data_IF_025733759633
#
_entry.id   IF_025733759633
#
_cell.length_a   1.000
_cell.length_b   1.000
_cell.length_c   1.000
_cell.angle_alpha   90.00
_cell.angle_beta   90.00
_cell.angle_gamma   90.00
#
_symmetry.space_group_name_H-M   'P 1'
#
loop_
_entity.id
_entity.type
_entity.pdbx_description
1 polymer ?
#
# COMPACT_ATOMS: atom_id res chain seq x y z
N UNK A 1 20.86 18.34 -19.38
CA UNK A 1 19.99 18.39 -18.10
C UNK A 1 21.31 18.83 -17.19
N UNK A 2 21.96 19.36 -16.41
CA UNK A 2 22.92 19.05 -15.77
C UNK A 2 22.23 19.11 -14.06
N UNK A 3 23.22 18.24 -13.39
CA UNK A 3 22.81 17.89 -12.02
C UNK A 3 23.25 18.43 -11.02
N UNK A 4 22.14 19.01 -10.02
CA UNK A 4 22.25 20.50 -8.96
C UNK A 4 22.62 19.28 -7.93
N UNK A 5 24.32 20.51 -7.29
CA UNK A 5 25.45 20.04 -6.20
C UNK A 5 23.67 19.97 -5.05
N UNK A 6 24.39 18.99 -3.98
CA UNK A 6 23.47 19.37 -2.79
C UNK A 6 24.21 20.54 -1.36
N UNK A 7 23.41 20.53 -1.10
CA UNK A 7 24.12 21.32 0.08
C UNK A 7 24.51 21.41 1.00
N UNK A 8 25.25 21.71 1.70
CA UNK A 8 25.87 21.19 3.20
C UNK A 8 25.12 21.95 4.01
N UNK A 9 24.46 20.69 4.96
CA UNK A 9 23.96 21.18 5.88
C UNK A 9 24.88 20.81 7.77
N UNK A 10 24.71 21.46 8.36
CA UNK A 10 25.95 22.09 9.63
C UNK A 10 25.39 21.02 10.73
N UNK A 11 26.38 20.85 11.26
CA UNK A 11 26.19 19.66 12.69
C UNK A 11 25.43 20.23 13.97
N UNK A 12 25.11 21.42 14.05
CA UNK A 12 24.00 21.98 15.12
C UNK A 12 22.59 21.58 15.08
N UNK A 13 22.47 21.01 13.84
CA UNK A 13 21.09 20.44 13.76
C UNK A 13 20.71 19.57 14.46
N UNK A 14 21.61 18.81 14.75
CA UNK A 14 21.42 17.01 15.08
C UNK A 14 21.59 17.13 16.68
N UNK A 15 22.19 18.04 17.15
CA UNK A 15 21.72 18.12 18.71
C UNK A 15 20.51 18.44 19.05
N UNK A 16 19.65 19.34 18.29
CA UNK A 16 18.36 19.81 18.65
C UNK A 16 17.64 18.75 18.38
N UNK A 17 17.63 18.17 16.76
CA UNK A 17 16.92 17.13 16.21
C UNK A 17 16.95 15.63 17.83
N UNK A 18 17.81 15.82 18.07
CA UNK A 18 18.05 14.38 19.44
C UNK A 18 17.18 14.29 20.49
N UNK A 19 17.20 15.38 20.95
CA UNK A 19 16.58 16.18 22.40
C UNK A 19 14.93 16.24 22.36
N UNK A 20 14.42 16.62 20.84
CA UNK A 20 13.15 16.59 20.56
C UNK A 20 12.50 15.27 20.37
N UNK A 21 13.35 14.02 20.04
CA UNK A 21 12.87 12.44 19.68
C UNK A 21 13.31 11.85 20.94
N UNK A 22 13.59 12.38 21.91
CA UNK A 22 13.81 11.02 23.31
C UNK A 22 12.22 11.99 24.16
N UNK A 23 12.33 13.37 23.89
CA UNK A 23 11.08 13.82 24.42
C UNK A 23 9.81 12.88 23.94
N UNK A 24 9.88 13.02 22.85
CA UNK A 24 8.33 12.11 22.03
C UNK A 24 8.31 10.76 22.43
N UNK A 25 9.44 10.30 22.65
CA UNK A 25 9.25 8.85 22.88
C UNK A 25 9.47 8.20 24.21
N UNK A 26 9.67 9.67 25.63
CA UNK A 26 8.98 9.49 26.59
C UNK A 26 7.65 9.90 26.98
N UNK A 27 6.62 10.64 26.12
CA UNK A 27 5.61 10.77 25.97
C UNK A 27 4.55 9.68 25.26
N UNK A 28 5.47 9.15 24.36
CA UNK A 28 4.91 7.49 24.36
C UNK A 28 4.97 6.65 24.92
N UNK A 29 6.05 6.61 25.65
CA UNK A 29 6.34 5.26 26.77
C UNK A 29 5.39 5.66 27.99
N UNK A 30 4.72 7.05 28.34
CA UNK A 30 3.76 7.40 29.14
C UNK A 30 2.65 6.81 28.77
N UNK A 31 2.03 6.44 27.48
CA UNK A 31 1.16 6.18 27.08
C UNK A 31 0.85 4.64 27.04
N UNK A 32 1.94 3.96 26.46
CA UNK A 32 1.92 2.60 26.72
C UNK A 32 1.90 1.47 27.66
N UNK A 33 2.70 2.93 29.52
CA UNK A 33 2.81 2.28 30.32
C UNK A 33 1.07 2.51 30.89
N UNK A 34 0.48 3.50 30.65
CA UNK A 34 -0.97 3.51 30.89
C UNK A 34 -1.82 2.96 29.78
N UNK A 35 -1.51 2.06 29.09
CA UNK A 35 -2.36 1.31 28.61
C UNK A 35 -2.30 -0.32 28.78
N UNK A 36 -1.15 -0.05 28.80
CA UNK A 36 -0.97 -1.60 29.91
C UNK A 36 -1.49 -1.81 31.65
N UNK A 37 -1.31 -0.97 32.20
CA UNK A 37 -1.97 -0.96 33.16
C UNK A 37 -3.97 -0.82 33.75
N UNK A 38 -4.14 0.08 32.39
CA UNK A 38 -5.86 -0.33 32.14
C UNK A 38 -6.10 -1.40 31.61
N UNK A 39 -4.91 -2.38 30.62
CA UNK A 39 -5.48 -3.75 30.13
C UNK A 39 -5.12 -4.36 31.48
N UNK A 40 -4.44 -3.84 32.41
CA UNK A 40 -3.98 -4.91 33.59
C UNK A 40 -5.50 -5.03 34.74
N UNK A 41 -5.92 -3.82 34.61
CA UNK A 41 -6.93 -3.65 35.66
C UNK A 41 -8.48 -4.04 35.19
N UNK A 42 -8.31 -4.00 33.90
CA UNK A 42 -9.68 -4.58 32.86
C UNK A 42 -9.36 -5.87 33.43
N UNK A 43 -8.92 -6.50 33.11
CA UNK A 43 -8.41 -7.97 33.28
C UNK A 43 -8.92 -8.79 34.42
N UNK A 44 -8.24 -7.87 35.93
CA UNK A 44 -8.44 -8.43 36.94
C UNK A 44 -10.44 -8.14 37.64
N UNK A 45 -10.68 -6.84 37.00
CA UNK A 45 -12.26 -7.04 37.02
C UNK A 45 -13.01 -7.62 36.10
N UNK A 46 -12.89 -7.96 34.71
CA UNK A 46 -13.39 -9.00 34.12
C UNK A 46 -12.76 -10.35 33.57
N UNK A 47 -12.87 -11.14 34.49
CA UNK A 47 -12.34 -12.56 34.94
C UNK A 47 -13.11 -13.47 33.80
N UNK A 48 -14.50 -13.51 33.53
CA UNK A 48 -15.37 -14.45 33.24
C UNK A 48 -16.01 -13.27 32.06
N UNK A 49 -15.35 -12.24 31.20
CA UNK A 49 -16.26 -11.37 30.06
C UNK A 49 -16.13 -11.73 28.43
N UNK A 50 -16.69 -11.01 27.91
CA UNK A 50 -16.64 -11.43 26.33
C UNK A 50 -15.22 -10.48 25.86
N UNK A 51 -14.71 -10.79 24.57
CA UNK A 51 -13.84 -10.02 23.76
C UNK A 51 -14.23 -8.31 23.99
N UNK A 52 -15.35 -8.07 23.79
CA UNK A 52 -15.65 -6.80 23.88
C UNK A 52 -15.46 -5.97 24.77
N UNK A 53 -16.22 -6.65 26.43
CA UNK A 53 -15.69 -6.01 27.92
C UNK A 53 -14.71 -5.91 28.07
N UNK A 54 -13.60 -6.69 27.51
CA UNK A 54 -12.11 -6.77 28.04
C UNK A 54 -10.96 -5.49 27.34
N UNK A 55 -11.93 -4.92 26.17
CA UNK A 55 -11.50 -3.63 25.17
C UNK A 55 -11.18 -2.52 25.98
N UNK A 56 -9.32 -1.99 26.34
CA UNK A 56 -9.81 -0.71 26.66
C UNK A 56 -9.91 0.56 25.74
N UNK A 57 -10.79 0.87 26.56
CA UNK A 57 -11.32 2.71 25.46
C UNK A 57 -10.71 3.74 26.08
N UNK A 58 -10.08 4.83 25.51
CA UNK A 58 -9.89 6.31 25.52
C UNK A 58 -10.40 6.60 26.91
N UNK A 59 -11.58 6.94 27.83
CA UNK A 59 -11.97 6.92 28.86
C UNK A 59 -11.02 6.31 29.99
N UNK A 60 -10.32 4.90 30.09
CA UNK A 60 -10.07 4.29 30.50
C UNK A 60 -8.75 4.08 31.09
N UNK A 61 -8.25 5.36 30.03
CA UNK A 61 -6.78 6.20 30.70
C UNK A 61 -6.22 7.37 31.62
N UNK A 62 -7.73 7.74 31.54
CA UNK A 62 -7.78 9.06 32.18
C UNK A 62 -7.50 8.94 33.63
N UNK A 63 -7.71 8.19 34.60
CA UNK A 63 -7.49 8.02 35.75
C UNK A 63 -6.55 7.10 36.18
N UNK A 64 -5.70 6.45 35.50
CA UNK A 64 -4.49 5.36 35.64
C UNK A 64 -3.08 6.37 35.81
N UNK A 65 -2.80 6.25 37.36
CA UNK A 65 -1.66 6.69 37.46
C UNK A 65 -0.80 5.46 37.08
N UNK A 66 0.71 6.38 36.90
CA UNK A 66 1.51 5.47 36.67
C UNK A 66 2.98 5.27 37.32
N UNK A 67 3.62 4.48 37.82
CA UNK A 67 5.01 4.98 38.66
C UNK A 67 5.75 5.24 37.87
N UNK A 68 7.11 6.26 37.87
CA UNK A 68 8.12 6.17 36.63
C UNK A 68 8.70 5.35 36.23
N UNK A 69 9.26 3.98 37.54
CA UNK A 69 9.52 2.62 36.89
C UNK A 69 8.73 2.26 35.78
N UNK A 70 7.36 1.94 35.59
CA UNK A 70 6.64 1.39 34.89
C UNK A 70 6.73 2.42 33.54
N UNK A 71 7.03 3.57 33.75
CA UNK A 71 7.75 4.67 32.75
C UNK A 71 8.67 4.52 31.69
N UNK A 72 9.70 4.38 32.63
CA UNK A 72 11.15 3.86 32.88
C UNK A 72 11.18 2.81 31.91
N UNK A 73 10.25 1.40 32.13
CA UNK A 73 10.56 0.02 31.65
C UNK A 73 10.22 0.79 30.26
N UNK A 74 8.72 1.01 29.69
CA UNK A 74 8.21 1.10 28.53
C UNK A 74 9.02 2.02 27.70
N UNK A 75 10.04 3.30 28.16
CA UNK A 75 10.37 3.71 27.63
C UNK A 75 12.16 2.79 26.93
N UNK A 76 12.79 2.12 27.76
CA UNK A 76 13.85 1.17 27.71
C UNK A 76 12.99 -0.04 26.35
N UNK A 77 12.22 0.03 26.94
CA UNK A 77 11.51 -0.85 25.30
C UNK A 77 11.49 -0.19 24.14
N UNK A 78 10.90 0.92 24.12
CA UNK A 78 10.49 1.44 22.95
C UNK A 78 11.89 1.72 22.30
N UNK A 79 12.94 1.93 23.51
CA UNK A 79 14.47 2.65 22.56
C UNK A 79 15.08 0.72 22.07
N UNK A 80 15.00 -0.39 22.52
CA UNK A 80 15.49 -1.77 22.10
C UNK A 80 14.87 -2.15 21.18
N UNK A 81 13.41 -1.97 20.77
CA UNK A 81 12.39 -2.00 19.77
C UNK A 81 12.98 -0.98 18.33
N UNK A 82 13.59 0.09 18.52
CA UNK A 82 14.15 0.96 17.25
C UNK A 82 15.76 0.86 17.11
N UNK A 83 16.23 -0.35 17.90
CA UNK A 83 17.46 -0.55 17.14
C UNK A 83 17.62 -1.60 16.28
N UNK A 84 17.94 -0.74 15.30
CA UNK A 84 17.55 -1.43 13.59
C UNK A 84 17.75 -3.03 13.99
N UNK A 85 17.68 -3.86 13.42
CA UNK A 85 18.27 -5.08 13.42
C UNK A 85 19.90 -5.27 13.15
N UNK A 86 20.43 -5.77 14.13
CA UNK A 86 21.78 -5.95 13.49
C UNK A 86 22.68 -5.60 11.88
N UNK A 87 22.88 -4.67 11.66
CA UNK A 87 23.15 -4.81 9.89
C UNK A 87 23.38 -5.92 8.96
N UNK A 88 23.28 -7.01 9.66
CA UNK A 88 22.99 -8.25 8.84
C UNK A 88 22.03 -9.06 9.70
N UNK A 89 20.97 -8.17 9.66
CA UNK A 89 19.57 -8.83 9.03
C UNK A 89 19.54 -9.22 7.45
N UNK A 90 19.36 -10.46 7.38
CA UNK A 90 19.20 -10.45 5.79
C UNK A 90 19.90 -9.97 4.49
N UNK A 91 21.18 -10.10 4.83
CA UNK A 91 21.52 -10.63 3.17
C UNK A 91 20.86 -11.70 2.71
N UNK A 92 19.24 -11.53 3.14
CA UNK A 92 19.15 -13.17 1.78
C UNK A 92 19.14 -12.66 0.31
N UNK A 93 19.86 -13.57 0.48
CA UNK A 93 20.84 -13.61 -1.17
C UNK A 93 20.30 -12.64 -2.18
N UNK A 94 20.98 -11.18 -2.03
CA UNK A 94 21.25 -10.54 -3.15
C UNK A 94 22.43 -11.51 -3.89
N UNK A 95 22.02 -12.32 -5.07
CA UNK A 95 22.35 -13.30 -5.79
C UNK A 95 23.10 -12.36 -6.44
N UNK A 96 24.64 -12.36 -6.44
CA UNK A 96 25.67 -11.27 -7.23
C UNK A 96 25.78 -11.65 -8.10
N UNK A 97 24.98 -11.64 -8.84
CA UNK A 97 24.88 -12.51 -9.99
C UNK A 97 26.22 -11.21 -10.70
N UNK A 98 27.51 -11.95 -11.23
CA UNK A 98 28.41 -11.00 -11.57
C UNK A 98 27.34 -11.41 -13.21
N UNK A 99 27.12 -10.13 -13.47
CA UNK A 99 27.09 -9.56 -14.60
C UNK A 99 27.76 -9.93 -16.11
N UNK A 100 27.98 -10.72 -16.34
CA UNK A 100 28.87 -11.29 -17.66
C UNK A 100 27.97 -10.62 -18.67
N UNK A 101 28.65 -9.16 -19.35
CA UNK A 101 28.00 -8.82 -20.55
C UNK A 101 27.98 -10.13 -21.83
N UNK A 102 29.07 -10.99 -22.26
CA UNK A 102 28.63 -11.46 -22.69
C UNK A 102 28.11 -12.70 -22.76
N UNK A 103 27.01 -13.00 -21.81
CA UNK A 103 26.30 -13.89 -21.71
C UNK A 103 24.67 -13.43 -22.21
N UNK A 104 24.13 -12.42 -22.45
CA UNK A 104 23.03 -11.80 -22.68
C UNK A 104 22.95 -12.34 -24.74
N UNK A 105 22.60 -12.62 -24.88
CA UNK A 105 21.65 -12.51 -26.13
C UNK A 105 21.21 -11.18 -26.57
N UNK A 106 21.99 -10.28 -27.82
CA UNK A 106 21.38 -9.29 -28.15
C UNK A 106 19.74 -9.56 -28.82
N UNK A 107 18.43 -9.27 -27.58
CA UNK A 107 17.39 -9.06 -27.82
C UNK A 107 16.71 -7.94 -28.55
N UNK A 108 16.50 -8.22 -29.68
CA UNK A 108 15.79 -6.91 -31.07
C UNK A 108 14.94 -6.54 -30.43
N UNK A 109 13.86 -7.50 -30.07
CA UNK A 109 12.30 -7.32 -29.16
C UNK A 109 12.18 -8.39 -28.43
N UNK A 110 11.53 -8.34 -27.24
CA UNK A 110 10.71 -9.20 -26.39
C UNK A 110 9.91 -9.92 -27.27
N UNK A 111 9.64 -11.25 -27.07
CA UNK A 111 9.04 -12.15 -27.66
C UNK A 111 7.40 -11.87 -26.98
N UNK A 112 6.51 -11.28 -27.59
CA UNK A 112 5.32 -10.49 -26.78
C UNK A 112 4.67 -11.98 -26.79
N UNK A 113 3.68 -12.54 -26.19
CA UNK A 113 2.88 -13.62 -26.18
C UNK A 113 2.05 -12.92 -26.82
N UNK A 114 1.35 -14.21 -28.41
CA UNK A 114 0.49 -13.72 -29.20
C UNK A 114 -0.68 -14.58 -28.80
N UNK A 115 -1.05 -14.15 -27.62
CA UNK A 115 -2.48 -14.67 -26.65
C UNK A 115 -3.53 -13.87 -27.26
N UNK A 116 -5.54 -13.80 -27.25
CA UNK A 116 -6.33 -13.12 -28.06
C UNK A 116 -6.64 -12.23 -26.45
N UNK A 117 -5.43 -12.54 -25.21
CA UNK A 117 -6.54 -11.64 -24.08
C UNK A 117 -5.33 -10.68 -23.53
N UNK A 118 -3.77 -10.92 -24.68
CA UNK A 118 -2.68 -10.52 -24.42
C UNK A 118 -3.18 -9.03 -25.41
N UNK A 119 -3.44 -9.22 -26.78
CA UNK A 119 -3.52 -8.19 -27.98
C UNK A 119 -4.73 -7.68 -27.07
N UNK A 120 -5.79 -7.97 -26.26
CA UNK A 120 -7.01 -7.10 -26.21
C UNK A 120 -6.61 -6.14 -24.77
N UNK A 121 -5.47 -6.58 -24.09
CA UNK A 121 -5.36 -5.37 -22.71
C UNK A 121 -4.01 -4.64 -23.57
N UNK A 122 -3.60 -5.10 -24.65
CA UNK A 122 -2.68 -4.31 -25.60
C UNK A 122 -3.38 -3.37 -26.07
N UNK A 123 -4.05 -3.35 -26.88
CA UNK A 123 -5.42 -2.43 -27.61
C UNK A 123 -5.75 -1.04 -26.41
N UNK A 124 -6.10 -2.03 -25.10
CA UNK A 124 -6.62 -0.28 -23.75
C UNK A 124 -5.73 -0.27 -23.54
N UNK A 125 -4.83 -0.70 -23.38
CA UNK A 125 -3.27 -0.17 -22.74
C UNK A 125 -2.87 0.97 -23.44
N UNK A 126 -2.35 1.07 -24.83
CA UNK A 126 -2.39 2.05 -26.19
C UNK A 126 -3.08 2.76 -26.00
N UNK A 127 -4.62 2.86 -26.06
CA UNK A 127 -5.49 3.23 -26.08
C UNK A 127 -5.65 4.60 -24.98
N UNK A 128 -5.65 4.27 -23.78
CA UNK A 128 -5.30 4.88 -22.72
C UNK A 128 -4.18 5.78 -22.36
N UNK A 129 -2.93 4.72 -22.36
CA UNK A 129 -2.06 6.03 -22.63
C UNK A 129 -1.98 6.98 -23.13
N UNK A 130 -2.31 6.56 -25.01
CA UNK A 130 -2.26 7.95 -25.77
C UNK A 130 -3.24 8.77 -25.27
N UNK A 131 -4.40 8.99 -25.13
CA UNK A 131 -4.99 9.52 -24.02
C UNK A 131 -4.87 10.48 -22.64
N UNK A 132 -3.29 10.29 -22.47
CA UNK A 132 -2.88 10.80 -21.29
C UNK A 132 -2.78 10.21 -19.98
N UNK A 133 -3.75 9.33 -19.67
CA UNK A 133 -3.13 8.25 -18.38
C UNK A 133 -2.74 7.27 -18.19
N UNK A 134 -2.11 7.28 -16.61
CA UNK A 134 -1.24 6.15 -16.53
C UNK A 134 -1.87 4.91 -15.72
N UNK A 135 -1.06 4.26 -16.37
CA UNK A 135 -1.38 2.39 -15.99
C UNK A 135 -0.90 2.06 -14.98
N UNK A 136 -0.82 1.01 -14.12
CA UNK A 136 -0.19 0.10 -13.59
C UNK A 136 -0.98 -1.13 -14.01
N UNK A 137 -0.70 -1.88 -13.23
CA UNK A 137 -1.06 -3.72 -13.10
C UNK A 137 -2.11 -3.10 -11.86
N UNK A 138 -3.27 -4.40 -12.33
CA UNK A 138 -4.37 -4.53 -11.38
C UNK A 138 -4.97 -6.24 -10.86
N UNK A 139 -3.28 -6.27 -10.98
CA UNK A 139 -3.91 -8.17 -10.51
C UNK A 139 -3.48 -8.39 -8.74
N UNK A 140 -3.35 -7.36 -8.14
CA UNK A 140 -3.81 -6.78 -6.91
C UNK A 140 -5.05 -6.88 -6.55
N UNK A 141 -6.31 -6.25 -7.45
CA UNK A 141 -7.78 -5.60 -6.91
C UNK A 141 -8.29 -6.82 -7.99
N UNK A 142 -8.03 -7.91 -8.76
CA UNK A 142 -8.82 -8.79 -9.73
C UNK A 142 -9.24 -8.01 -10.70
N UNK A 143 -8.17 -7.10 -11.18
CA UNK A 143 -8.57 -6.07 -12.96
C UNK A 143 -7.56 -6.49 -13.73
N UNK A 144 -7.71 -5.59 -14.80
CA UNK A 144 -6.50 -6.28 -15.61
C UNK A 144 -5.48 -4.71 -15.23
N UNK A 145 -5.73 -3.58 -15.11
CA UNK A 145 -5.29 -2.16 -14.98
C UNK A 145 -5.88 -1.11 -13.48
N UNK A 146 -5.27 -0.21 -13.29
CA UNK A 146 -5.38 0.80 -11.87
C UNK A 146 -5.05 1.83 -12.93
N UNK A 147 -6.24 2.76 -13.61
CA UNK A 147 -5.81 3.89 -13.89
C UNK A 147 -6.00 5.00 -13.21
N UNK A 148 -4.67 6.06 -13.80
CA UNK A 148 -4.16 6.67 -13.00
C UNK A 148 -4.89 8.23 -13.78
N UNK A 149 -5.47 9.60 -13.60
CA UNK A 149 -5.94 10.38 -14.17
C UNK A 149 -4.11 11.47 -14.14
N UNK A 150 -3.82 11.35 -13.18
CA UNK A 150 -2.41 11.96 -13.15
C UNK A 150 -1.12 10.66 -12.54
N UNK A 151 0.02 11.46 -12.67
CA UNK A 151 1.51 10.31 -12.18
C UNK A 151 1.17 9.02 -11.02
N UNK A 152 1.06 7.95 -10.67
CA UNK A 152 1.48 7.43 -9.76
C UNK A 152 2.09 7.14 -8.32
N UNK A 153 2.74 8.51 -8.47
CA UNK A 153 3.14 9.13 -7.17
C UNK A 153 2.93 9.99 -6.27
N UNK A 154 1.85 10.68 -7.48
CA UNK A 154 1.17 12.15 -6.76
C UNK A 154 -0.45 11.78 -6.31
N UNK A 155 -1.00 10.69 -7.50
CA UNK A 155 -2.71 10.65 -7.15
C UNK A 155 -2.80 8.91 -7.00
N UNK A 156 -4.57 8.57 -6.54
CA UNK A 156 -4.75 7.47 -6.24
C UNK A 156 -5.10 6.81 -7.84
N UNK A 157 -5.23 6.11 -7.90
CA UNK A 157 -5.74 5.03 -8.81
C UNK A 157 -7.59 5.57 -8.69
N UNK A 158 -8.14 6.26 -9.67
CA UNK A 158 -9.72 6.43 -9.56
C UNK A 158 -10.06 5.37 -10.76
N UNK A 159 -9.89 4.71 -11.48
CA UNK A 159 -10.98 3.29 -11.93
C UNK A 159 -10.09 1.98 -11.61
N UNK A 160 -10.43 0.86 -11.30
CA UNK A 160 -10.52 -0.29 -12.17
C UNK A 160 -10.75 -0.98 -12.96
N UNK A 161 -9.86 -0.67 -14.10
CA UNK A 161 -10.28 -1.41 -15.32
C UNK A 161 -9.99 -2.43 -16.07
N UNK A 162 -11.36 -2.91 -16.31
CA UNK A 162 -11.81 -4.82 -16.93
C UNK A 162 -12.06 -4.62 -18.28
N UNK A 163 -10.79 -5.45 -18.92
CA UNK A 163 -11.16 -5.56 -20.40
C UNK A 163 -12.20 -6.61 -20.86
N UNK A 164 -12.86 -6.79 -21.76
CA UNK A 164 -14.06 -7.60 -21.80
C UNK A 164 -13.85 -7.46 -23.61
N UNK A 165 -14.34 -8.88 -24.02
CA UNK A 165 -14.24 -8.33 -25.45
C UNK A 165 -15.79 -8.92 -25.76
N UNK A 166 -15.78 -7.54 -26.68
CA UNK A 166 -17.38 -7.38 -27.22
C UNK A 166 -18.45 -8.89 -27.49
N UNK A 167 -18.07 -9.93 -28.17
CA UNK A 167 -18.65 -10.47 -28.53
C UNK A 167 -18.74 -11.92 -27.50
N UNK A 168 -17.82 -11.65 -26.26
CA UNK A 168 -18.33 -12.78 -24.62
C UNK A 168 -19.19 -11.52 -23.48
N UNK A 169 -19.72 -12.44 -23.05
CA UNK A 169 -20.73 -12.17 -21.83
C UNK A 169 -19.66 -11.97 -20.74
N UNK A 170 -20.03 -11.22 -19.92
CA UNK A 170 -19.18 -10.97 -18.77
C UNK A 170 -20.54 -11.81 -17.59
N UNK A 171 -20.20 -12.73 -16.65
CA UNK A 171 -20.66 -13.58 -15.88
C UNK A 171 -20.78 -12.57 -14.75
N UNK A 172 -21.95 -12.30 -14.52
CA UNK A 172 -22.61 -11.67 -13.26
C UNK A 172 -22.03 -11.59 -12.44
N UNK A 173 -21.27 -12.81 -11.77
CA UNK A 173 -20.58 -13.12 -10.72
C UNK A 173 -19.42 -12.30 -10.52
N UNK A 174 -18.59 -12.06 -11.81
CA UNK A 174 -17.43 -11.60 -11.91
C UNK A 174 -17.53 -10.13 -11.94
N UNK A 175 -18.76 -9.78 -12.40
CA UNK A 175 -18.93 -8.05 -12.21
C UNK A 175 -19.58 -7.91 -10.36
N UNK A 176 -20.03 -8.84 -9.78
CA UNK A 176 -20.09 -9.04 -8.20
C UNK A 176 -18.97 -8.60 -7.50
N UNK A 177 -18.02 -9.83 -7.77
CA UNK A 177 -16.72 -10.00 -7.26
C UNK A 177 -15.93 -8.47 -7.64
N UNK A 178 -16.05 -8.03 -8.96
CA UNK A 178 -15.53 -6.69 -8.81
C UNK A 178 -15.89 -5.58 -8.46
N UNK A 179 -17.57 -5.51 -8.22
CA UNK A 179 -18.31 -4.23 -7.42
C UNK A 179 -17.95 -4.57 -6.09
N UNK A 180 -17.82 -5.82 -5.36
CA UNK A 180 -17.46 -5.55 -4.10
C UNK A 180 -15.89 -5.30 -3.76
N UNK A 181 -14.79 -5.53 -4.74
CA UNK A 181 -13.10 -4.97 -4.20
C UNK A 181 -13.44 -3.59 -4.72
N UNK A 182 -14.31 -3.14 -5.57
CA UNK A 182 -14.09 -1.61 -5.70
C UNK A 182 -14.89 -0.61 -4.99
N UNK A 183 -15.88 -1.30 -4.77
CA UNK A 183 -16.55 -0.72 -3.21
C UNK A 183 -15.80 -0.52 -1.82
N UNK A 184 -14.65 -1.31 -1.49
CA UNK A 184 -14.17 -1.59 -0.60
C UNK A 184 -12.83 -0.70 -0.44
N UNK A 185 -12.45 -0.29 -2.04
CA UNK A 185 -11.30 0.60 -1.77
C UNK A 185 -11.48 1.67 -3.09
N UNK A 186 -12.58 2.05 -2.66
CA UNK A 186 -13.46 3.56 -3.32
C UNK A 186 -13.14 3.66 -4.26
N UNK A 187 -12.74 2.66 -5.76
CA UNK A 187 -12.66 3.27 -7.06
C UNK A 187 -13.99 3.04 -7.88
N UNK A 188 -13.52 3.59 -9.20
CA UNK A 188 -14.66 3.63 -9.74
C UNK A 188 -14.57 2.13 -10.97
N UNK A 189 -15.36 1.11 -11.35
CA UNK A 189 -15.05 0.10 -12.37
C UNK A 189 -15.53 0.73 -13.82
N UNK A 190 -14.48 0.64 -14.61
CA UNK A 190 -14.04 0.93 -16.29
C UNK A 190 -14.29 -0.44 -16.52
N UNK A 191 -15.18 -0.57 -17.73
CA UNK A 191 -15.36 -1.60 -18.68
C UNK A 191 -14.47 -1.55 -19.78
N UNK A 192 -13.25 -2.02 -20.70
CA UNK A 192 -13.21 -1.54 -21.69
C UNK A 192 -13.17 -2.76 -22.40
N UNK A 193 -14.55 -2.16 -23.29
CA UNK A 193 -15.15 -3.15 -24.55
C UNK A 193 -14.42 -3.31 -25.80
N UNK A 194 -13.90 -4.43 -26.14
CA UNK A 194 -12.71 -4.35 -27.15
C UNK A 194 -14.07 -5.35 -28.33
N UNK A 195 -13.72 -4.83 -29.75
CA UNK A 195 -14.50 -5.50 -30.72
C UNK A 195 -13.01 -5.68 -31.26
N UNK A 196 -13.44 -7.16 -31.49
CA UNK A 196 -12.62 -7.93 -32.93
C UNK A 196 -12.31 -6.43 -34.14
N UNK A 197 -13.27 -5.78 -34.72
CA UNK A 197 -14.16 -5.14 -35.59
C UNK A 197 -13.43 -3.87 -35.90
N UNK A 198 -13.18 -3.37 -35.05
CA UNK A 198 -12.90 -2.07 -34.51
C UNK A 198 -11.31 -1.80 -33.22
N UNK A 199 -10.97 -0.80 -33.75
CA UNK A 199 -9.27 -0.86 -33.55
C UNK A 199 -9.40 0.16 -31.86
N UNK A 200 -10.51 0.70 -31.72
CA UNK A 200 -11.19 1.52 -30.78
C UNK A 200 -11.78 0.89 -29.45
N UNK A 201 -11.58 0.97 -28.55
CA UNK A 201 -12.20 0.63 -27.52
C UNK A 201 -13.13 1.20 -26.56
N UNK A 202 -14.64 0.64 -26.43
CA UNK A 202 -15.47 1.42 -25.87
C UNK A 202 -15.62 1.21 -24.55
N UNK A 203 -15.74 2.47 -23.80
CA UNK A 203 -15.68 2.24 -21.97
C UNK A 203 -17.03 2.11 -21.47
N UNK A 204 -17.28 1.57 -20.36
CA UNK A 204 -18.34 1.78 -19.85
C UNK A 204 -17.86 2.09 -18.42
N UNK A 205 -18.47 2.78 -17.80
CA UNK A 205 -18.33 3.04 -16.20
C UNK A 205 -19.51 2.86 -15.24
N UNK A 206 -18.67 1.78 -13.98
CA UNK A 206 -19.60 1.34 -13.63
C UNK A 206 -19.45 1.67 -12.03
N UNK A 207 -20.60 2.49 -11.29
CA UNK A 207 -20.55 2.64 -10.24
C UNK A 207 -21.74 2.08 -8.90
N UNK A 208 -21.28 0.97 -7.94
CA UNK A 208 -22.19 0.97 -6.81
C UNK A 208 -23.68 2.04 -6.42
N UNK A 209 -24.57 1.75 -6.69
CA UNK A 209 -25.84 2.73 -6.53
C UNK A 209 -25.99 2.42 -4.81
N UNK A 210 -25.88 3.56 -3.91
CA UNK A 210 -25.90 3.26 -2.77
C UNK A 210 -27.76 4.26 -2.58
N UNK A 211 -28.56 3.08 -1.92
CA UNK A 211 -29.73 3.75 -1.95
C UNK A 211 -29.66 4.35 -0.52
#
# INVERSE_FOLDING_TARGET
MLPRQPRDVSANESTKCTGRRELANREMAVQVAKGRKAKQLKRKVVEEGTASARKVRRCDLVDVEVTEEEVEAAFKELILCKEKPPANFDKALIISVESRDDLYEVIEQPPFPDDVSFRRRLCVFRDLWRRGYYLTDGLKFGCDFLLYVNKPSAVHAKYMVQCVDASCSIRPLDMAALSRVASQVNKLILLAVVSFDSPFPYYLQCSWWNS
#
